data_IF_571000309803
#
_entry.id   IF_571000309803
#
_cell.length_a   1.000
_cell.length_b   1.000
_cell.length_c   1.000
_cell.angle_alpha   90.00
_cell.angle_beta   90.00
_cell.angle_gamma   90.00
#
_symmetry.space_group_name_H-M   'P 1'
#
loop_
_entity.id
_entity.type
_entity.pdbx_description
1 polymer ?
#
# COMPACT_ATOMS: atom_id res chain seq x y z
N UNK A 1 -0.71 10.80 13.36
CA UNK A 1 0.01 10.14 11.83
C UNK A 1 -0.94 10.59 10.92
N UNK A 2 -0.82 11.15 9.32
CA UNK A 2 -1.34 10.91 8.79
C UNK A 2 -1.97 9.99 8.16
N UNK A 3 -3.15 9.78 7.37
CA UNK A 3 -3.64 8.19 6.83
C UNK A 3 -3.54 8.55 5.25
N UNK A 4 -2.88 7.84 4.57
CA UNK A 4 -3.05 7.88 2.60
C UNK A 4 -3.64 6.49 2.49
N UNK A 5 -4.39 6.82 0.97
CA UNK A 5 -4.71 5.44 0.18
C UNK A 5 -3.46 5.81 -0.68
N UNK A 6 -2.58 4.58 -0.89
CA UNK A 6 -2.07 4.48 -2.53
C UNK A 6 -3.57 3.22 -3.10
N UNK A 7 -2.84 3.28 -4.21
CA UNK A 7 -3.77 2.75 -5.70
C UNK A 7 -2.36 2.08 -6.05
N UNK A 8 -2.60 1.03 -6.87
CA UNK A 8 -1.50 0.54 -7.99
C UNK A 8 -2.72 -0.03 -9.48
N UNK A 9 -2.04 0.36 -10.05
CA UNK A 9 -2.57 -0.23 -11.38
C UNK A 9 -1.62 -1.47 -12.27
N UNK A 10 -2.30 -2.27 -11.88
CA UNK A 10 -1.72 -3.38 -12.07
C UNK A 10 -2.58 -4.85 -13.23
N UNK A 11 -2.43 -5.13 -14.28
CA UNK A 11 -3.30 -5.20 -15.35
C UNK A 11 -2.81 -7.21 -15.15
N UNK A 12 -4.20 -8.00 -14.77
CA UNK A 12 -3.97 -9.10 -14.28
C UNK A 12 -3.50 -9.45 -13.20
N UNK A 13 -3.55 -8.82 -12.23
CA UNK A 13 -3.28 -9.15 -10.45
C UNK A 13 -3.84 -9.90 -10.22
N UNK A 14 -3.63 -10.57 -9.29
CA UNK A 14 -4.47 -11.62 -7.90
C UNK A 14 -4.38 -11.27 -6.79
N UNK A 15 -5.42 -11.46 -6.06
CA UNK A 15 -5.73 -10.96 -4.41
C UNK A 15 -4.51 -12.19 -3.77
N UNK A 16 -4.19 -13.59 -4.00
CA UNK A 16 -3.56 -14.37 -3.57
C UNK A 16 -1.70 -13.63 -3.74
N UNK A 17 -1.21 -12.94 -4.80
CA UNK A 17 -0.42 -12.47 -4.88
C UNK A 17 0.04 -10.91 -4.39
N UNK A 18 -1.02 -10.54 -4.25
CA UNK A 18 -1.38 -9.53 -3.43
C UNK A 18 -0.80 -9.55 -2.13
N UNK A 19 -1.55 -10.65 -1.16
CA UNK A 19 -1.74 -11.46 0.26
C UNK A 19 -0.37 -11.65 0.25
N UNK A 20 0.70 -12.26 -0.76
CA UNK A 20 2.12 -12.01 -0.62
C UNK A 20 2.80 -10.62 -0.36
N UNK A 21 2.48 -9.79 -1.14
CA UNK A 21 3.46 -8.51 -0.97
C UNK A 21 2.75 -7.59 -0.08
N UNK A 22 1.71 -7.80 0.68
CA UNK A 22 1.20 -6.83 1.79
C UNK A 22 2.12 -7.47 2.99
N UNK A 23 1.78 -9.10 3.21
CA UNK A 23 2.42 -9.19 4.24
C UNK A 23 4.34 -9.06 4.30
N UNK A 24 4.89 -8.85 3.20
CA UNK A 24 6.44 -8.20 2.71
C UNK A 24 6.38 -7.10 3.33
N UNK A 25 5.16 -5.91 2.80
CA UNK A 25 5.45 -4.76 3.64
C UNK A 25 5.38 -4.24 5.12
N UNK A 26 3.84 -5.49 5.77
CA UNK A 26 4.11 -5.51 7.41
C UNK A 26 5.52 -5.90 7.95
N UNK A 27 6.43 -7.02 7.22
CA UNK A 27 7.59 -7.11 7.98
C UNK A 27 8.42 -5.92 7.97
N UNK A 28 8.50 -5.21 7.23
CA UNK A 28 9.40 -3.99 7.40
C UNK A 28 8.98 -2.76 7.43
N UNK A 29 7.66 -2.71 7.71
CA UNK A 29 7.41 -0.69 7.62
C UNK A 29 7.51 -0.22 9.31
N UNK A 30 7.61 -0.98 9.96
CA UNK A 30 8.70 -0.78 11.56
C UNK A 30 9.84 -0.21 11.20
N UNK A 31 10.45 -0.10 10.34
CA UNK A 31 11.79 0.58 9.84
C UNK A 31 11.39 2.11 9.14
N UNK A 32 10.34 2.17 8.99
CA UNK A 32 10.05 3.69 8.39
C UNK A 32 8.89 4.37 9.28
N UNK A 33 8.44 3.84 10.44
CA UNK A 33 7.63 4.34 11.28
C UNK A 33 6.14 4.46 10.37
N UNK A 34 5.62 3.16 9.65
CA UNK A 34 4.60 3.13 8.75
C UNK A 34 4.07 1.82 9.20
N UNK A 35 2.21 2.17 9.41
CA UNK A 35 1.43 1.46 9.90
C UNK A 35 0.74 0.81 8.44
N UNK A 36 0.79 -0.05 7.77
CA UNK A 36 -0.22 -0.61 6.49
C UNK A 36 -1.43 -1.15 7.07
N UNK A 37 -2.60 -0.77 7.05
CA UNK A 37 -4.21 -1.04 7.80
C UNK A 37 -4.31 -2.15 6.89
N UNK A 38 -4.81 -1.92 6.24
CA UNK A 38 -5.75 -3.08 5.00
C UNK A 38 -5.34 -2.79 3.38
N UNK A 39 -5.62 -3.40 2.63
CA UNK A 39 -5.60 -3.73 1.58
C UNK A 39 -7.08 -4.21 0.57
N UNK A 40 -7.70 -3.57 -0.35
CA UNK A 40 -8.32 -3.99 -1.18
C UNK A 40 -7.90 -4.67 -2.85
N UNK A 41 -8.46 -5.77 -3.34
CA UNK A 41 -7.99 -5.97 -4.60
C UNK A 41 -9.35 -5.89 -5.71
N UNK A 42 -9.02 -5.33 -7.17
CA UNK A 42 -10.26 -5.80 -8.12
C UNK A 42 -9.51 -6.54 -9.08
N UNK A 43 -9.61 -7.45 -9.14
CA UNK A 43 -8.99 -8.40 -10.07
C UNK A 43 -9.83 -8.35 -11.65
N UNK A 44 -10.34 -7.51 -11.19
CA UNK A 44 -11.23 -7.13 -12.82
C UNK A 44 -10.56 -5.94 -13.64
N UNK A 45 -10.42 -4.91 -12.82
CA UNK A 45 -10.42 -3.96 -13.27
C UNK A 45 -8.54 -3.59 -13.08
N UNK A 46 -7.77 -4.52 -12.38
CA UNK A 46 -6.45 -4.95 -12.14
C UNK A 46 -5.91 -3.63 -11.17
N UNK A 47 -6.82 -3.40 -10.15
CA UNK A 47 -6.44 -1.97 -9.14
C UNK A 47 -6.41 -3.07 -7.68
N UNK A 48 -5.58 -2.56 -6.68
CA UNK A 48 -5.19 -2.46 -5.68
C UNK A 48 -5.22 -1.18 -5.16
N UNK A 49 -5.53 -1.00 -3.73
CA UNK A 49 -5.68 -0.18 -2.40
C UNK A 49 -5.34 -0.45 -1.15
N UNK A 50 -4.24 -0.12 -0.83
CA UNK A 50 -3.89 0.02 0.62
C UNK A 50 -4.39 1.50 1.33
N UNK A 51 -4.57 1.11 2.53
CA UNK A 51 -4.80 2.38 3.52
C UNK A 51 -3.71 1.97 4.59
N UNK A 52 -2.72 3.10 4.53
CA UNK A 52 -1.59 3.52 5.50
C UNK A 52 -1.86 4.59 5.80
N UNK A 53 -0.97 4.10 7.60
CA UNK A 53 -0.71 5.63 8.55
C UNK A 53 0.82 5.67 8.05
N UNK A 54 1.11 6.62 7.87
CA UNK A 54 2.66 7.07 7.57
C UNK A 54 3.55 8.44 8.01
N UNK A 55 5.03 9.07 8.74
CA UNK A 55 5.05 9.99 8.91
C UNK A 55 4.62 10.75 7.52
N UNK A 56 5.42 10.49 6.56
CA UNK A 56 4.88 11.46 5.29
C UNK A 56 4.91 10.20 3.48
N UNK A 57 4.65 10.72 2.88
CA UNK A 57 4.51 9.80 1.58
C UNK A 57 5.99 9.02 1.10
N UNK A 58 6.72 9.64 1.05
CA UNK A 58 7.98 9.08 1.23
C UNK A 58 8.22 7.66 2.00
N UNK A 59 8.24 8.14 2.99
CA UNK A 59 8.48 7.05 3.86
C UNK A 59 7.00 5.46 3.76
N UNK A 60 5.82 5.93 3.24
CA UNK A 60 4.78 4.86 2.85
C UNK A 60 5.54 4.22 1.50
N UNK A 61 6.22 5.12 0.08
CA UNK A 61 6.53 4.28 -1.06
C UNK A 61 7.55 3.31 -0.84
N UNK A 62 8.60 3.90 0.23
CA UNK A 62 9.84 2.89 0.61
C UNK A 62 10.02 1.59 1.21
N UNK A 63 8.44 1.39 1.76
CA UNK A 63 8.20 0.10 2.38
C UNK A 63 7.83 -0.64 1.21
N UNK A 64 6.71 0.17 0.50
CA UNK A 64 6.99 -1.09 -0.72
C UNK A 64 7.72 -1.13 -1.37
N UNK A 65 9.05 0.11 -2.15
CA UNK A 65 9.86 -0.24 -2.72
C UNK A 65 10.69 -1.76 -2.04
N UNK A 66 11.07 -1.32 -0.53
CA UNK A 66 12.27 -2.33 0.16
C UNK A 66 11.47 -3.33 0.09
N UNK A 67 10.27 -3.57 -0.20
CA UNK A 67 9.72 -5.08 0.31
C UNK A 67 9.35 -6.45 -0.92
N UNK A 68 9.07 -5.41 -1.90
CA UNK A 68 8.93 -6.12 -3.15
C UNK A 68 9.02 -5.39 -4.87
N UNK A 69 9.35 -3.56 -4.65
CA UNK A 69 10.08 -3.34 -5.14
C UNK A 69 8.89 -2.62 -6.39
N UNK A 70 7.83 -2.94 -5.93
CA UNK A 70 6.49 -2.10 -6.55
C UNK A 70 5.87 -1.34 -6.02
N UNK A 71 6.38 0.28 -6.38
CA UNK A 71 5.64 1.03 -5.99
C UNK A 71 3.99 1.85 -6.04
N UNK A 72 3.38 2.17 -5.16
CA UNK A 72 1.69 2.68 -5.78
C UNK A 72 2.12 3.90 -7.31
N UNK A 73 1.17 3.29 -7.66
CA UNK A 73 1.03 4.49 -8.88
C UNK A 73 0.56 5.87 -8.41
N UNK A 74 -0.15 5.78 -7.67
CA UNK A 74 -1.34 7.36 -7.12
C UNK A 74 -0.70 6.88 -5.41
N UNK A 75 -0.67 8.25 -4.12
CA UNK A 75 -0.74 8.19 -3.13
C UNK A 75 -1.41 9.11 -2.65
N UNK A 76 -2.74 9.65 -2.02
CA UNK A 76 -3.31 10.65 -1.33
C UNK A 76 -3.54 10.37 -0.04
N UNK A 77 -2.93 11.44 0.73
CA UNK A 77 -3.46 12.00 2.13
C UNK A 77 -5.09 11.91 2.41
N UNK A 78 -5.86 10.78 3.23
CA UNK A 78 -7.29 10.98 2.83
C UNK A 78 -7.82 11.09 4.64
N UNK A 79 -8.86 11.74 4.40
CA UNK A 79 -9.69 11.77 6.17
C UNK A 79 -10.48 10.78 6.23
N UNK A 80 -11.15 9.80 7.20
CA UNK A 80 -12.05 9.06 7.08
C UNK A 80 -13.14 10.21 6.56
N UNK A 81 -14.69 9.49 6.33
CA UNK A 81 -15.65 10.62 6.84
C UNK A 81 -16.25 10.23 8.04
N UNK A 82 -17.43 11.11 8.43
CA UNK A 82 -17.92 10.97 9.72
C UNK A 82 -19.11 11.03 9.48
#
# INVERSE_FOLDING_TARGET
>A
MPTYMDMHDIPGVKAKDVAGAHQADLKIQGKYGVDYKQYWVDETEGKVFCLVDAPDKESASRVHREAHGLEAHTLYEVKPGT
#
